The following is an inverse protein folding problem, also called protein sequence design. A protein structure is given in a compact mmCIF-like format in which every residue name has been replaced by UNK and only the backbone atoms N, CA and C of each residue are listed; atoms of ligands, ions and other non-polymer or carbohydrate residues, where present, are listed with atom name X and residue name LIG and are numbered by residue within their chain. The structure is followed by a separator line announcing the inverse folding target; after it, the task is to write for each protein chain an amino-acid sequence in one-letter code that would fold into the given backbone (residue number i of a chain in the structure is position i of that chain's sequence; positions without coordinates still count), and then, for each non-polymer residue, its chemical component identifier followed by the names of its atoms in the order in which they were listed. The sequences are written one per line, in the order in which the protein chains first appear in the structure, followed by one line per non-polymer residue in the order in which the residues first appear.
data_IF_201133254799
#
_entry.id   IF_201133254799
#
_cell.length_a   1.000
_cell.length_b   1.000
_cell.length_c   1.000
_cell.angle_alpha   90.00
_cell.angle_beta   90.00
_cell.angle_gamma   90.00
#
_symmetry.space_group_name_H-M   'P 1'
#
loop_
_entity.id
_entity.type
_entity.pdbx_description
1 polymer ?
#
# COMPACT_ATOMS: atom_id res chain seq x y z
N UNK A 1 -5.42 0.70 -20.23
CA UNK A 1 -7.04 1.39 -19.88
C UNK A 1 -7.12 1.00 -18.64
N UNK A 2 -7.35 2.24 -17.73
CA UNK A 2 -7.76 2.14 -16.35
C UNK A 2 -9.42 1.84 -16.94
N UNK A 3 -10.18 1.13 -16.00
CA UNK A 3 -11.38 0.89 -16.65
C UNK A 3 -12.36 1.48 -15.25
N UNK A 4 -12.73 2.31 -15.71
CA UNK A 4 -13.47 3.31 -14.63
C UNK A 4 -14.88 2.63 -14.38
N UNK A 5 -15.02 2.39 -13.11
CA UNK A 5 -15.96 1.89 -12.16
C UNK A 5 -17.42 3.10 -12.48
N UNK A 6 -18.63 2.72 -12.98
CA UNK A 6 -19.69 3.42 -13.63
C UNK A 6 -20.82 2.65 -12.42
N UNK A 7 -21.35 2.05 -12.29
CA UNK A 7 -22.03 1.69 -11.75
C UNK A 7 -22.29 0.53 -10.96
N UNK A 8 -22.84 -0.19 -9.84
CA UNK A 8 -23.30 -0.90 -9.21
C UNK A 8 -22.39 -2.42 -9.62
N UNK A 9 -22.77 -3.03 -10.34
CA UNK A 9 -22.62 -4.22 -10.73
C UNK A 9 -21.04 -4.26 -11.13
N UNK A 10 -20.70 -3.26 -11.50
CA UNK A 10 -18.91 -2.99 -11.68
C UNK A 10 -18.43 -2.90 -10.91
N UNK A 11 -18.85 -2.26 -9.61
CA UNK A 11 -18.42 -2.06 -8.00
C UNK A 11 -18.29 -3.35 -7.64
N UNK A 12 -19.58 -4.17 -7.35
CA UNK A 12 -19.43 -5.67 -6.98
C UNK A 12 -18.11 -6.51 -7.81
N UNK A 13 -18.35 -6.08 -8.82
CA UNK A 13 -17.22 -7.26 -10.07
C UNK A 13 -15.94 -6.35 -9.59
N UNK A 14 -15.62 -5.56 -8.86
CA UNK A 14 -14.50 -4.42 -8.83
C UNK A 14 -13.97 -5.55 -7.19
N UNK A 15 -15.04 -5.66 -6.51
CA UNK A 15 -14.88 -5.73 -5.01
C UNK A 15 -14.49 -7.72 -4.93
N UNK A 16 -15.26 -8.13 -5.54
CA UNK A 16 -14.46 -9.72 -5.84
C UNK A 16 -13.74 -9.91 -6.57
N UNK A 17 -13.24 -9.01 -6.86
CA UNK A 17 -11.65 -8.98 -7.53
C UNK A 17 -11.09 -8.87 -6.53
N UNK A 18 -10.79 -7.46 -6.01
CA UNK A 18 -9.88 -6.87 -4.84
C UNK A 18 -10.12 -8.25 -3.73
N UNK A 19 -11.28 -9.33 -3.63
CA UNK A 19 -11.42 -10.06 -2.60
C UNK A 19 -10.72 -10.81 -2.97
N UNK A 20 -10.67 -11.62 -4.06
CA UNK A 20 -9.79 -12.76 -4.81
C UNK A 20 -7.96 -12.21 -4.69
N UNK A 21 -8.08 -11.08 -5.05
CA UNK A 21 -6.07 -10.57 -4.85
C UNK A 21 -5.85 -10.49 -3.38
N UNK A 22 -6.47 -10.24 -2.23
CA UNK A 22 -6.46 -10.10 -0.96
C UNK A 22 -6.14 -11.29 -0.26
N UNK A 23 -7.40 -12.06 -1.04
CA UNK A 23 -6.74 -14.36 -0.26
C UNK A 23 -5.69 -14.35 -0.80
N UNK A 24 -5.19 -14.21 -1.94
CA UNK A 24 -3.87 -14.17 -2.59
C UNK A 24 -2.84 -14.03 -1.83
N UNK A 25 -2.84 -12.84 -2.02
CA UNK A 25 -1.92 -11.91 -0.84
C UNK A 25 -1.26 -12.03 0.17
N UNK A 26 -2.50 -12.81 1.02
CA UNK A 26 -2.52 -12.89 2.34
C UNK A 26 -1.58 -14.54 2.37
N UNK A 27 -1.13 -15.11 1.42
CA UNK A 27 -0.38 -16.28 1.84
C UNK A 27 0.80 -15.80 1.10
N UNK A 28 1.45 -14.89 1.21
CA UNK A 28 2.86 -14.74 0.53
C UNK A 28 3.55 -14.35 1.58
N UNK A 29 4.98 -14.44 1.86
CA UNK A 29 6.00 -14.50 2.63
C UNK A 29 6.78 -13.19 3.04
N UNK A 30 6.72 -12.50 4.25
CA UNK A 30 7.13 -11.37 4.63
C UNK A 30 8.74 -10.92 3.42
N UNK A 31 9.41 -11.75 2.75
CA UNK A 31 10.56 -11.25 1.74
C UNK A 31 9.65 -10.78 0.23
N UNK A 32 8.09 -11.49 0.25
CA UNK A 32 7.61 -11.29 -1.20
C UNK A 32 7.02 -9.81 -1.11
N UNK A 33 6.33 -10.03 0.28
CA UNK A 33 5.80 -8.73 0.89
C UNK A 33 6.25 -7.48 0.66
N UNK A 34 7.97 -7.40 1.46
CA UNK A 34 8.79 -6.52 1.76
C UNK A 34 9.34 -6.20 -0.01
N UNK A 35 9.81 -7.03 -0.82
CA UNK A 35 9.73 -6.65 -2.53
C UNK A 35 8.81 -6.14 -2.71
N UNK A 36 7.60 -6.00 -3.07
CA UNK A 36 6.55 -5.13 -3.46
C UNK A 36 6.69 -4.21 -2.64
N UNK A 37 6.28 -3.79 -1.11
CA UNK A 37 6.59 -2.65 -0.44
C UNK A 37 7.09 -1.67 -1.13
N UNK A 38 9.06 -2.35 -1.32
CA UNK A 38 9.91 -1.60 -1.80
C UNK A 38 9.77 -1.11 -3.51
N UNK A 39 8.79 -1.93 -3.99
CA UNK A 39 8.68 -1.39 -5.54
C UNK A 39 8.12 -0.33 -5.76
N UNK A 40 6.73 -0.58 -4.65
CA UNK A 40 5.59 0.48 -5.24
C UNK A 40 6.05 1.73 -4.42
N UNK A 41 6.70 1.74 -3.25
CA UNK A 41 7.44 3.24 -2.66
C UNK A 41 8.17 3.79 -3.49
N UNK A 42 9.16 3.13 -4.76
CA UNK A 42 10.18 3.44 -5.23
C UNK A 42 9.69 3.76 -6.48
N UNK A 43 8.51 3.24 -7.23
CA UNK A 43 7.38 3.84 -8.30
C UNK A 43 6.85 5.13 -7.68
N UNK A 44 6.40 5.24 -6.37
CA UNK A 44 5.36 6.27 -6.17
C UNK A 44 6.91 7.61 -5.88
N UNK A 45 7.64 7.29 -5.49
CA UNK A 45 8.95 7.74 -5.35
C UNK A 45 9.22 9.13 -6.73
N UNK A 46 9.68 7.81 -7.48
CA UNK A 46 10.21 8.43 -9.10
C UNK A 46 8.88 9.34 -9.60
N UNK A 47 7.49 9.08 -9.70
CA UNK A 47 6.05 9.42 -10.18
C UNK A 47 6.35 10.91 -9.02
N UNK A 48 6.86 11.05 -7.96
CA UNK A 48 6.19 12.46 -7.47
C UNK A 48 6.15 13.56 -7.97
N UNK A 49 7.14 14.10 -9.11
CA UNK A 49 6.42 15.44 -9.61
C UNK A 49 5.29 15.01 -10.59
N UNK A 50 5.30 14.47 -11.51
CA UNK A 50 4.18 14.15 -12.43
C UNK A 50 2.87 14.12 -11.52
N UNK A 51 2.85 13.32 -10.32
CA UNK A 51 1.71 13.26 -9.53
C UNK A 51 0.64 14.73 -8.96
N UNK A 52 2.31 15.39 -8.70
CA UNK A 52 1.97 16.68 -7.98
C UNK A 52 1.22 17.50 -9.10
N UNK A 53 2.25 17.46 -10.77
CA UNK A 53 1.63 18.70 -11.76
C UNK A 53 -0.55 17.92 -11.66
N UNK A 54 -0.65 16.39 -12.34
CA UNK A 54 -1.64 16.24 -12.48
C UNK A 54 -2.79 17.19 -11.37
N UNK A 55 -2.22 16.56 -9.70
CA UNK A 55 -3.46 17.01 -8.79
C UNK A 55 -3.40 18.42 -8.91
N UNK A 56 -2.32 19.11 -8.91
CA UNK A 56 -2.18 21.11 -9.00
C UNK A 56 -3.37 21.09 -10.61
N UNK A 57 -3.44 20.63 -11.58
CA UNK A 57 -3.51 21.03 -12.63
C UNK A 57 -5.20 20.65 -12.86
N UNK A 58 -5.66 19.58 -11.89
CA UNK A 58 -6.98 19.07 -11.30
C UNK A 58 -7.70 19.81 -10.83
N UNK A 59 -7.45 20.02 -9.51
CA UNK A 59 -7.80 20.62 -8.38
C UNK A 59 -8.09 22.08 -8.13
N UNK A 60 -7.16 22.56 -8.88
CA UNK A 60 -6.77 24.54 -8.63
C UNK A 60 -5.80 24.42 -7.20
N UNK A 61 -5.94 23.55 -6.46
CA UNK A 61 -5.54 24.08 -5.45
C UNK A 61 -4.26 23.86 -4.64
N UNK A 62 -3.28 25.03 -4.24
CA UNK A 62 -2.17 24.34 -3.38
C UNK A 62 -0.81 24.72 -4.74
N UNK A 63 0.45 24.24 -4.13
CA UNK A 63 1.62 24.67 -4.82
C UNK A 63 2.37 23.09 -5.10
N UNK A 64 2.88 23.16 -6.88
CA UNK A 64 3.79 21.68 -6.76
C UNK A 64 4.86 21.47 -5.34
N UNK A 65 5.73 22.24 -5.45
CA UNK A 65 6.68 21.85 -4.94
C UNK A 65 6.05 21.35 -3.44
N UNK A 66 5.18 22.04 -2.90
CA UNK A 66 4.70 21.47 -1.68
C UNK A 66 4.14 19.87 -1.93
N UNK A 67 3.28 20.06 -2.97
CA UNK A 67 2.93 18.50 -3.29
C UNK A 67 3.80 17.05 -3.94
N UNK A 68 4.84 17.57 -4.00
CA UNK A 68 6.04 17.16 -4.59
C UNK A 68 6.67 16.73 -3.25
N UNK A 69 6.64 17.44 -1.92
CA UNK A 69 7.51 17.03 -0.93
C UNK A 69 6.44 16.05 0.16
N UNK A 70 5.03 16.00 -0.21
CA UNK A 70 4.08 15.55 0.45
C UNK A 70 3.72 14.06 0.01
N UNK A 71 4.40 14.09 -1.54
CA UNK A 71 4.39 12.87 -2.16
C UNK A 71 5.79 12.02 -1.77
N UNK A 72 6.57 12.75 -1.58
CA UNK A 72 8.18 12.09 -1.39
C UNK A 72 7.90 11.52 0.20
N UNK A 73 7.04 12.25 1.29
CA UNK A 73 7.29 11.77 2.56
C UNK A 73 6.46 10.61 2.30
N UNK A 74 5.21 10.33 2.01
CA UNK A 74 4.15 9.52 1.73
C UNK A 74 4.94 8.12 0.88
N UNK A 75 6.24 8.18 0.47
CA UNK A 75 6.77 7.46 -0.28
C UNK A 75 7.93 6.72 0.17
N UNK A 76 8.81 7.54 0.51
CA UNK A 76 10.61 7.01 0.92
C UNK A 76 10.35 7.21 1.87
N UNK A 77 9.42 8.24 2.77
CA UNK A 77 10.17 8.43 4.33
C UNK A 77 8.98 7.33 5.21
N UNK A 78 7.72 6.92 4.41
CA UNK A 78 6.82 5.85 4.80
C UNK A 78 7.76 4.56 4.58
N UNK A 79 8.17 4.39 3.71
CA UNK A 79 8.76 3.16 3.18
C UNK A 79 10.07 3.09 4.35
N UNK A 80 11.23 4.08 4.61
CA UNK A 80 12.12 3.79 5.65
C UNK A 80 11.12 3.34 7.01
N UNK A 81 10.17 4.30 7.38
CA UNK A 81 9.92 3.86 8.93
C UNK A 81 9.37 2.56 9.22
N UNK A 82 8.85 2.00 7.83
CA UNK A 82 8.25 0.61 8.31
C UNK A 82 8.50 -0.56 7.24
N UNK A 83 9.82 -0.61 6.54
CA UNK A 83 10.19 -1.53 5.65
C UNK A 83 11.09 -2.36 6.82
N UNK A 84 11.34 -2.56 8.65
CA UNK A 84 11.74 -3.24 9.48
C UNK A 84 10.48 -3.88 10.26
N UNK A 85 9.54 -3.82 9.92
CA UNK A 85 8.49 -4.11 10.54
C UNK A 85 7.73 -5.48 10.24
N UNK A 86 7.41 -6.40 11.38
CA UNK A 86 7.58 -7.85 10.76
C UNK A 86 5.56 -7.75 10.52
N UNK A 87 4.96 -7.76 9.64
CA UNK A 87 3.72 -7.63 9.39
C UNK A 87 2.98 -9.54 8.65
N UNK A 88 3.71 -10.29 8.82
CA UNK A 88 3.47 -11.82 8.02
C UNK A 88 3.75 -12.99 9.27
N UNK A 89 2.76 -13.67 9.64
CA UNK A 89 3.35 -14.71 10.40
C UNK A 89 3.39 -14.46 11.57
N UNK A 90 4.24 -15.05 12.59
CA UNK A 90 4.38 -14.85 13.97
C UNK A 90 5.61 -13.56 14.07
N UNK A 91 5.19 -12.60 14.94
CA UNK A 91 5.44 -11.42 14.94
C UNK A 91 6.21 -11.24 16.23
N UNK A 92 5.48 -11.52 17.20
CA UNK A 92 6.36 -12.32 18.44
C UNK A 92 6.26 -13.73 18.76
N UNK A 93 7.39 -14.20 19.94
CA UNK A 93 7.08 -15.57 20.17
C UNK A 93 7.70 -15.63 21.76
N UNK A 94 7.27 -15.92 23.11
CA UNK A 94 7.68 -16.24 24.35
C UNK A 94 7.25 -16.92 24.51
N UNK A 95 8.45 -17.92 25.10
CA UNK A 95 8.33 -19.77 25.11
C UNK A 95 8.30 -19.51 26.57
N UNK A 96 8.82 -18.72 27.30
CA UNK A 96 8.88 -18.40 28.97
C UNK A 96 7.41 -18.51 29.38
N UNK A 97 6.43 -17.53 28.97
CA UNK A 97 4.94 -17.12 29.16
C UNK A 97 4.58 -17.93 28.26
N UNK A 98 5.23 -18.92 26.94
CA UNK A 98 4.12 -20.05 25.93
C UNK A 98 3.26 -19.33 25.58
N UNK A 99 3.25 -17.97 24.76
CA UNK A 99 2.25 -17.38 23.71
C UNK A 99 3.40 -16.91 22.39
N UNK A 100 2.54 -16.96 21.58
CA UNK A 100 2.71 -16.15 20.11
C UNK A 100 1.88 -15.01 19.62
N UNK A 101 2.43 -14.14 19.14
CA UNK A 101 1.66 -13.40 18.14
C UNK A 101 1.43 -13.29 16.70
N UNK A 102 0.63 -14.05 16.11
CA UNK A 102 0.59 -13.58 14.57
C UNK A 102 -0.01 -12.65 13.97
N UNK A 103 0.52 -11.88 12.70
CA UNK A 103 -0.01 -10.83 12.69
C UNK A 103 -1.09 -11.36 11.00
N UNK A 104 -2.57 -11.20 11.78
CA UNK A 104 -3.50 -11.54 9.87
C UNK A 104 -3.84 -9.57 9.53
N UNK A 105 -3.73 -10.27 8.47
CA UNK A 105 -4.64 -8.59 7.51
C UNK A 105 -5.84 -8.73 7.84
N UNK A 106 -6.57 -7.60 7.58
CA UNK A 106 -8.36 -7.33 8.30
C UNK A 106 -8.65 -7.29 6.90
N UNK A 107 -8.09 -7.58 5.90
CA UNK A 107 -8.69 -7.67 4.38
C UNK A 107 -8.81 -6.79 3.86
N UNK A 108 -10.08 -6.08 3.22
CA UNK A 108 -10.22 -4.83 2.07
C UNK A 108 -10.58 -3.54 2.75
N UNK A 109 -9.75 -2.84 2.53
CA UNK A 109 -10.16 -1.32 3.34
C UNK A 109 -10.59 -0.24 1.95
#
# INVERSE_FOLDING_TARGET
MVTKVTNIDELEALIARVKAAQQAFASYSQSQVDYIFKKAALAANAARIPLAKSAVAETRMGVIEDKVIKNHFASEIIYNKYKGDKTCGVIEEDKSFGFQKIAEPVGVL
#
